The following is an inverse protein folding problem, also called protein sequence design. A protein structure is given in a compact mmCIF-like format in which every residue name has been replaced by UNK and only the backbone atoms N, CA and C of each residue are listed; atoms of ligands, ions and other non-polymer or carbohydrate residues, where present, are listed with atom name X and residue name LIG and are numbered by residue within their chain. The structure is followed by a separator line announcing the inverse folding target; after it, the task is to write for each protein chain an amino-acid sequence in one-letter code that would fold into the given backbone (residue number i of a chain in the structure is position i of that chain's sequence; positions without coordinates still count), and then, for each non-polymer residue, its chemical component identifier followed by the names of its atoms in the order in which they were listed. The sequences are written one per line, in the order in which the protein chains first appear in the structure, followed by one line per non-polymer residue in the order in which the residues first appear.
data_IF_858062374854
#
_entry.id   IF_858062374854
#
_cell.length_a   1.000
_cell.length_b   1.000
_cell.length_c   1.000
_cell.angle_alpha   90.00
_cell.angle_beta   90.00
_cell.angle_gamma   90.00
#
_symmetry.space_group_name_H-M   'P 1'
#
loop_
_entity.id
_entity.type
_entity.pdbx_description
1 polymer ?
#
# COMPACT_ATOMS: atom_id res chain seq x y z
N UNK A 1 -21.43 -15.72 21.98
CA UNK A 1 -21.39 -14.40 21.92
C UNK A 1 -20.59 -14.43 20.42
N UNK A 2 -20.95 -14.15 19.69
CA UNK A 2 -21.02 -13.81 18.26
C UNK A 2 -20.20 -12.37 18.04
N UNK A 3 -18.76 -12.65 17.63
CA UNK A 3 -18.26 -11.59 16.46
C UNK A 3 -17.00 -12.00 17.01
N UNK A 4 -16.32 -12.82 16.73
CA UNK A 4 -14.73 -13.44 16.34
C UNK A 4 -15.01 -12.72 14.87
N UNK A 5 -14.67 -11.62 14.46
CA UNK A 5 -14.10 -11.67 13.42
C UNK A 5 -12.49 -12.05 12.67
N UNK A 6 -13.00 -13.77 12.02
CA UNK A 6 -12.12 -14.37 11.66
C UNK A 6 -11.52 -13.55 10.96
N UNK A 7 -10.88 -12.74 11.33
CA UNK A 7 -9.48 -12.21 9.39
C UNK A 7 -8.51 -13.40 9.29
N UNK A 8 -8.89 -14.41 9.13
CA UNK A 8 -7.93 -15.79 8.75
C UNK A 8 -8.25 -15.99 6.97
N UNK A 9 -9.35 -14.94 6.01
CA UNK A 9 -8.91 -15.74 5.43
C UNK A 9 -9.09 -14.25 4.33
N UNK A 10 -7.80 -13.44 4.94
CA UNK A 10 -7.50 -11.88 4.32
C UNK A 10 -6.92 -12.68 2.60
N UNK A 11 -7.53 -12.61 1.62
CA UNK A 11 -6.94 -12.64 0.02
C UNK A 11 -6.06 -13.08 -0.28
N UNK A 12 -5.62 -14.18 -0.16
CA UNK A 12 -4.90 -14.60 -1.31
C UNK A 12 -5.09 -14.16 -2.83
N UNK A 13 -4.96 -13.42 -4.15
CA UNK A 13 -5.52 -13.63 -5.27
C UNK A 13 -5.92 -14.49 -5.68
N UNK A 14 -7.45 -14.39 -5.52
CA UNK A 14 -8.27 -15.63 -5.99
C UNK A 14 -7.47 -16.52 -7.29
N UNK A 15 -7.40 -17.63 -6.93
CA UNK A 15 -6.61 -18.73 -8.04
C UNK A 15 -8.37 -19.34 -8.36
N UNK A 16 -8.88 -18.49 -9.62
CA UNK A 16 -10.32 -18.65 -10.23
C UNK A 16 -9.52 -17.99 -11.60
N UNK A 17 -9.20 -18.94 -12.46
CA UNK A 17 -8.53 -18.91 -14.20
C UNK A 17 -9.28 -17.53 -14.70
N UNK A 18 -8.95 -16.58 -14.27
CA UNK A 18 -9.02 -15.86 -15.42
C UNK A 18 -8.22 -15.77 -16.50
N UNK A 19 -8.26 -15.77 -17.67
CA UNK A 19 -7.42 -15.62 -18.96
C UNK A 19 -7.32 -14.43 -19.37
N UNK A 20 -7.22 -13.56 -18.87
CA UNK A 20 -7.74 -11.69 -19.79
C UNK A 20 -6.63 -12.06 -20.76
N UNK A 21 -6.66 -11.26 -21.92
CA UNK A 21 -6.25 -10.96 -22.80
C UNK A 21 -4.70 -10.39 -22.30
N UNK A 22 -3.83 -10.59 -23.05
CA UNK A 22 -2.50 -11.14 -22.48
C UNK A 22 -2.11 -9.67 -22.76
N UNK A 23 -2.86 -8.46 -23.94
CA UNK A 23 -2.38 -7.18 -23.96
C UNK A 23 -3.20 -6.32 -23.28
N UNK A 24 -3.65 -6.43 -22.34
CA UNK A 24 -4.54 -5.28 -20.93
C UNK A 24 -4.13 -5.78 -19.24
N UNK A 25 -3.31 -6.73 -19.35
CA UNK A 25 -2.39 -7.43 -18.13
C UNK A 25 -1.21 -6.19 -17.55
N UNK A 26 -1.67 -5.46 -16.49
CA UNK A 26 -0.68 -4.90 -15.52
C UNK A 26 0.40 -5.79 -15.07
N UNK A 27 1.35 -5.23 -15.86
CA UNK A 27 2.94 -6.05 -15.33
C UNK A 27 3.38 -5.67 -14.15
N UNK A 28 2.73 -6.49 -12.90
CA UNK A 28 3.07 -5.92 -11.41
C UNK A 28 4.96 -6.53 -11.04
N UNK A 29 5.63 -6.63 -12.35
CA UNK A 29 7.27 -7.34 -11.93
C UNK A 29 7.27 -7.71 -10.62
N UNK A 30 6.93 -8.99 -10.53
CA UNK A 30 6.33 -9.99 -9.33
C UNK A 30 6.23 -9.08 -8.09
N UNK A 31 5.30 -8.49 -7.81
CA UNK A 31 5.14 -8.06 -6.45
C UNK A 31 4.06 -8.81 -5.94
N UNK A 32 4.42 -8.67 -4.45
CA UNK A 32 3.76 -9.48 -3.47
C UNK A 32 2.74 -8.59 -2.13
N UNK A 33 1.78 -9.20 -1.86
CA UNK A 33 1.44 -8.54 -0.64
C UNK A 33 2.36 -8.74 0.34
N UNK A 34 2.32 -7.88 1.23
CA UNK A 34 3.27 -7.42 2.18
C UNK A 34 2.63 -7.94 3.71
N UNK A 35 3.13 -9.25 4.10
CA UNK A 35 2.39 -10.62 5.25
C UNK A 35 2.81 -9.92 6.55
N UNK A 36 2.84 -9.03 6.73
CA UNK A 36 3.22 -8.00 8.77
C UNK A 36 2.22 -8.56 9.31
N UNK A 37 2.64 -9.23 10.54
CA UNK A 37 1.51 -8.79 11.84
C UNK A 37 0.99 -8.23 11.84
N UNK A 38 -0.41 -7.96 12.25
CA UNK A 38 -0.84 -6.56 12.60
C UNK A 38 -0.58 -6.11 13.86
N UNK A 39 -0.06 -6.26 15.06
CA UNK A 39 0.44 -5.87 16.32
C UNK A 39 1.67 -5.40 15.58
N UNK A 40 2.36 -5.29 14.60
CA UNK A 40 3.87 -4.53 13.83
C UNK A 40 3.46 -3.67 13.30
N UNK A 41 2.05 -3.09 12.93
CA UNK A 41 1.64 -1.79 11.20
C UNK A 41 1.47 -0.52 12.67
N UNK A 42 2.23 0.25 12.08
CA UNK A 42 1.84 1.48 12.02
C UNK A 42 0.78 1.88 11.24
N UNK A 43 -0.28 2.47 10.91
CA UNK A 43 -1.32 2.90 9.87
C UNK A 43 -1.12 4.46 9.63
N UNK A 44 -0.93 4.90 8.71
CA UNK A 44 -1.18 5.98 8.22
C UNK A 44 -2.84 6.71 7.63
N UNK A 45 -3.51 7.52 8.58
CA UNK A 45 -4.63 7.79 7.51
C UNK A 45 -3.92 8.87 7.10
N UNK A 46 -4.05 9.42 5.45
CA UNK A 46 -3.68 10.36 4.34
C UNK A 46 -4.43 10.72 3.62
N UNK A 47 -5.08 11.63 3.39
CA UNK A 47 -5.85 12.35 1.74
C UNK A 47 -4.62 12.23 0.88
N UNK A 48 -4.91 11.28 -0.30
CA UNK A 48 -4.12 11.27 -1.47
C UNK A 48 -3.68 13.28 -2.37
N UNK A 49 -4.92 13.68 -2.26
CA UNK A 49 -5.18 14.90 -2.93
C UNK A 49 -3.89 15.68 -1.69
N UNK A 50 -4.44 15.79 -0.67
CA UNK A 50 -4.03 16.88 0.50
C UNK A 50 -2.42 16.76 0.82
N UNK A 51 -2.33 15.35 0.35
CA UNK A 51 -0.71 15.23 0.89
C UNK A 51 0.55 16.06 0.05
N UNK A 52 0.35 16.18 -0.88
CA UNK A 52 1.19 16.27 -2.31
C UNK A 52 0.71 17.65 -2.67
N UNK A 53 -0.60 18.31 -2.70
CA UNK A 53 -0.78 19.54 -3.45
C UNK A 53 -0.50 21.00 -3.04
N UNK A 54 0.01 21.06 -1.74
CA UNK A 54 0.86 22.29 -1.42
C UNK A 54 2.54 22.52 -1.84
N UNK A 55 2.17 23.93 -2.41
CA UNK A 55 3.98 23.90 -3.19
C UNK A 55 5.28 23.35 -2.83
N UNK A 56 5.04 23.24 -0.97
CA UNK A 56 6.36 22.98 0.05
C UNK A 56 6.63 21.69 -0.65
N UNK A 57 5.30 20.90 -1.18
CA UNK A 57 5.43 19.46 -1.15
C UNK A 57 6.93 19.00 -2.35
N UNK A 58 7.21 19.75 -3.26
CA UNK A 58 8.19 19.86 -4.68
C UNK A 58 7.61 18.95 -5.14
N UNK A 59 6.63 18.40 -5.25
CA UNK A 59 6.69 16.99 -6.27
C UNK A 59 6.35 17.38 -7.76
N UNK A 60 6.64 16.69 -9.15
CA UNK A 60 5.81 17.38 -9.92
C UNK A 60 4.45 16.91 -10.26
N UNK A 61 3.88 16.38 -9.68
CA UNK A 61 2.19 15.72 -9.83
C UNK A 61 1.57 16.42 -8.73
N UNK A 62 1.59 17.36 -8.26
CA UNK A 62 1.04 17.39 -6.86
C UNK A 62 -0.45 17.41 -6.58
N UNK A 63 -1.13 16.55 -5.87
CA UNK A 63 -2.01 15.85 -5.16
C UNK A 63 -3.06 14.72 -6.57
N UNK A 64 -1.90 14.01 -6.85
CA UNK A 64 -2.05 12.78 -7.66
C UNK A 64 -0.95 11.13 -7.17
N UNK A 65 -1.90 10.12 -7.24
CA UNK A 65 -0.89 9.30 -7.21
C UNK A 65 0.34 9.01 -7.38
N UNK A 66 1.04 9.71 -8.54
CA UNK A 66 2.44 9.48 -8.47
C UNK A 66 2.94 10.52 -7.99
N UNK A 67 2.70 11.66 -7.54
CA UNK A 67 2.92 12.76 -6.94
C UNK A 67 2.98 12.16 -4.97
N UNK A 68 2.21 10.59 -4.56
CA UNK A 68 2.50 9.99 -3.35
C UNK A 68 3.56 9.21 -3.52
N UNK A 69 3.72 8.54 -4.95
CA UNK A 69 4.90 7.52 -4.80
C UNK A 69 6.21 8.71 -4.87
N UNK A 70 6.89 9.68 -5.34
CA UNK A 70 7.14 10.90 -5.32
C UNK A 70 7.70 10.98 -4.01
N UNK A 71 7.40 10.82 -3.05
CA UNK A 71 7.07 11.28 -1.27
C UNK A 71 7.42 9.94 -0.33
N UNK A 72 7.17 8.35 -0.95
CA UNK A 72 7.42 7.32 -0.27
C UNK A 72 8.32 7.27 0.80
N UNK A 73 9.19 8.05 0.66
CA UNK A 73 10.40 8.19 1.88
C UNK A 73 9.97 8.57 3.03
N UNK A 74 9.58 9.72 2.65
CA UNK A 74 9.04 10.73 4.02
C UNK A 74 7.60 9.81 4.90
N UNK A 75 7.23 8.74 4.41
CA UNK A 75 6.27 7.43 5.10
C UNK A 75 7.34 6.13 5.41
N UNK A 76 8.75 6.24 5.07
CA UNK A 76 9.00 4.90 5.70
C UNK A 76 9.57 4.99 6.85
N UNK A 77 9.32 4.18 7.58
CA UNK A 77 9.39 4.16 9.25
C UNK A 77 10.98 3.18 9.29
N UNK A 78 12.35 3.38 9.61
CA UNK A 78 13.23 2.58 9.75
C UNK A 78 13.26 1.57 10.45
N UNK A 79 12.70 0.30 10.23
CA UNK A 79 13.46 -1.08 10.45
C UNK A 79 14.02 -1.09 11.84
N UNK A 80 14.84 -0.62 12.16
CA UNK A 80 15.89 -0.36 13.20
C UNK A 80 15.51 -0.10 14.30
N UNK A 81 14.15 0.60 14.67
CA UNK A 81 13.91 1.41 15.55
C UNK A 81 13.04 -0.13 17.09
N UNK A 82 13.00 -0.92 16.36
CA UNK A 82 12.35 -1.92 17.05
C UNK A 82 12.78 -3.57 17.35
N UNK A 83 14.27 -3.33 17.51
CA UNK A 83 15.39 -4.28 18.15
C UNK A 83 16.13 -3.77 19.08
N UNK A 84 15.07 -3.65 20.44
CA UNK A 84 16.20 -3.91 21.93
C UNK A 84 15.40 -4.82 22.65
#
# INVERSE_FOLDING_TARGET
DSNLFKFDECFVCARKQFKPDISLQFDWEGDLPLRRPQKDLVIYEMHIRGFTRHESSKTEFPGTYLGVVEKLDHLQVPLYSYIS
#
